data_IF_832837171561
#
_entry.id   IF_832837171561
#
_cell.length_a   1.000
_cell.length_b   1.000
_cell.length_c   1.000
_cell.angle_alpha   90.00
_cell.angle_beta   90.00
_cell.angle_gamma   90.00
#
_symmetry.space_group_name_H-M   'P 1'
#
loop_
_entity.id
_entity.type
_entity.pdbx_description
1 polymer ?
#
# COMPACT_ATOMS: atom_id res chain seq x y z
N UNK A 1 1.65 -9.94 -26.63
CA UNK A 1 2.50 -9.86 -25.36
C UNK A 1 1.90 -10.32 -24.30
N UNK A 2 2.46 -11.67 -24.00
CA UNK A 2 1.87 -12.87 -22.78
C UNK A 2 2.84 -12.41 -21.37
N UNK A 3 1.52 -11.18 -21.01
CA UNK A 3 1.95 -11.04 -19.50
C UNK A 3 1.95 -11.80 -18.64
N UNK A 4 2.69 -12.86 -18.36
CA UNK A 4 2.23 -13.94 -17.42
C UNK A 4 2.82 -13.42 -16.14
N UNK A 5 1.90 -12.91 -15.61
CA UNK A 5 1.95 -12.38 -14.10
C UNK A 5 2.03 -13.49 -13.21
N UNK A 6 3.90 -13.66 -12.85
CA UNK A 6 4.39 -14.24 -12.03
C UNK A 6 3.90 -14.49 -10.42
N UNK A 7 3.51 -15.60 -10.57
CA UNK A 7 2.70 -15.38 -8.53
C UNK A 7 3.72 -15.25 -7.46
N UNK A 8 5.19 -14.78 -7.55
CA UNK A 8 5.66 -14.53 -7.34
C UNK A 8 6.17 -12.61 -6.80
N UNK A 9 5.09 -12.21 -7.73
CA UNK A 9 5.10 -10.66 -7.38
C UNK A 9 4.51 -10.30 -6.84
N UNK A 10 2.97 -10.76 -6.23
CA UNK A 10 1.93 -10.77 -6.25
C UNK A 10 2.08 -10.97 -4.33
N UNK A 11 2.89 -12.01 -3.92
CA UNK A 11 3.14 -11.96 -1.80
C UNK A 11 4.27 -10.78 -1.32
N UNK A 12 5.09 -10.36 -2.69
CA UNK A 12 6.36 -9.39 -2.07
C UNK A 12 5.45 -7.95 -2.09
N UNK A 13 4.41 -7.61 -3.24
CA UNK A 13 3.65 -6.43 -3.35
C UNK A 13 2.96 -6.01 -1.94
N UNK A 14 2.07 -7.46 -2.06
CA UNK A 14 0.92 -7.32 -0.88
C UNK A 14 2.12 -7.19 0.77
N UNK A 15 2.82 -7.87 0.80
CA UNK A 15 3.82 -7.75 2.14
C UNK A 15 4.39 -6.06 2.36
N UNK A 16 4.88 -5.52 1.35
CA UNK A 16 5.19 -3.90 1.15
C UNK A 16 3.96 -3.43 1.73
N UNK A 17 3.04 -3.89 1.00
CA UNK A 17 1.61 -2.68 1.31
C UNK A 17 0.99 -3.18 2.43
N UNK A 18 1.45 -4.11 3.12
CA UNK A 18 0.78 -4.53 4.79
C UNK A 18 1.66 -3.57 5.83
N UNK A 19 3.07 -3.84 5.15
CA UNK A 19 4.04 -2.53 6.40
C UNK A 19 3.64 -1.41 5.88
N UNK A 20 2.88 -0.70 4.70
CA UNK A 20 3.08 0.71 4.53
C UNK A 20 1.43 0.85 5.76
N UNK A 21 0.62 -0.21 5.61
CA UNK A 21 -0.18 0.24 6.45
C UNK A 21 -0.29 -0.26 7.79
N UNK A 22 0.69 -0.73 7.92
CA UNK A 22 1.52 -0.98 9.51
C UNK A 22 2.05 0.45 10.09
N UNK A 23 2.83 1.25 8.78
CA UNK A 23 3.57 1.98 9.22
C UNK A 23 2.71 3.60 9.18
N UNK A 24 1.66 3.49 8.71
CA UNK A 24 0.53 4.28 8.64
C UNK A 24 -0.10 4.45 10.33
N UNK A 25 -0.68 3.70 10.77
CA UNK A 25 -0.64 2.96 11.89
C UNK A 25 0.13 4.04 12.95
N UNK A 26 1.41 3.78 12.88
CA UNK A 26 2.40 3.94 13.97
C UNK A 26 2.65 5.50 13.62
N UNK A 27 3.03 5.94 12.45
CA UNK A 27 4.08 7.30 11.92
C UNK A 27 2.67 8.00 10.82
N UNK A 28 1.33 7.68 10.66
CA UNK A 28 0.35 8.40 9.92
C UNK A 28 0.64 7.97 8.78
N UNK A 29 -0.46 8.45 8.09
CA UNK A 29 -0.95 8.28 6.83
C UNK A 29 0.36 9.05 5.40
N UNK A 30 0.75 10.17 5.87
CA UNK A 30 2.01 11.10 4.91
C UNK A 30 3.37 10.46 5.39
N UNK A 31 3.72 9.41 6.20
CA UNK A 31 4.98 9.03 6.45
C UNK A 31 4.86 7.41 5.61
N UNK A 32 3.74 6.92 5.77
CA UNK A 32 3.33 5.53 4.90
C UNK A 32 3.66 5.63 3.20
N UNK A 33 2.60 6.85 2.89
CA UNK A 33 3.19 7.36 1.49
C UNK A 33 4.05 7.55 0.95
N UNK A 34 5.10 8.28 2.07
CA UNK A 34 6.44 8.41 1.75
C UNK A 34 7.02 6.67 1.28
N UNK A 35 6.88 5.84 2.94
CA UNK A 35 7.84 4.88 2.75
C UNK A 35 7.39 3.61 1.51
N UNK A 36 5.90 3.73 0.99
CA UNK A 36 5.74 3.14 -0.36
C UNK A 36 6.27 3.65 -1.53
N UNK A 37 6.45 4.71 -1.52
CA UNK A 37 6.85 5.21 -2.71
C UNK A 37 8.70 5.02 -2.66
N UNK A 38 9.61 4.95 -1.65
CA UNK A 38 10.63 4.82 -1.44
C UNK A 38 11.09 3.47 -1.68
N UNK A 39 9.75 2.20 -1.55
CA UNK A 39 9.68 0.99 -1.98
C UNK A 39 9.41 0.48 -3.68
N UNK A 40 9.16 2.13 -4.65
CA UNK A 40 8.83 1.38 -5.50
C UNK A 40 7.74 1.29 -6.49
N UNK A 41 6.67 1.71 -5.00
CA UNK A 41 5.29 1.13 -5.10
C UNK A 41 4.29 2.58 -5.92
N UNK A 42 3.71 2.41 -7.07
CA UNK A 42 3.44 3.64 -7.73
C UNK A 42 2.66 4.11 -7.42
N UNK A 43 2.33 5.58 -7.41
CA UNK A 43 1.94 6.72 -7.09
C UNK A 43 0.25 6.42 -7.19
N UNK A 44 -0.33 5.67 -8.29
CA UNK A 44 -1.79 5.45 -8.44
C UNK A 44 -2.28 4.75 -7.23
N UNK A 45 -1.25 3.78 -7.20
CA UNK A 45 -1.42 2.08 -6.32
C UNK A 45 -1.58 2.82 -4.62
N UNK A 46 -0.54 3.98 -4.61
CA UNK A 46 -0.76 4.52 -3.34
C UNK A 46 -1.55 4.92 -2.70
N UNK A 47 -2.32 5.79 -3.85
CA UNK A 47 -3.47 6.86 -3.40
C UNK A 47 -4.38 5.87 -3.16
N UNK A 48 -4.55 5.21 -4.09
CA UNK A 48 -5.51 3.99 -3.81
C UNK A 48 -5.43 2.89 -2.27
N UNK A 49 -4.57 2.50 -2.03
CA UNK A 49 -3.91 1.99 -0.76
C UNK A 49 -4.71 3.23 0.45
N UNK A 50 -4.43 3.94 0.36
CA UNK A 50 -4.45 5.24 1.43
C UNK A 50 -6.20 5.42 1.64
N UNK A 51 -6.65 5.49 0.26
CA UNK A 51 -7.67 5.96 0.34
C UNK A 51 -8.67 4.89 0.84
N UNK A 52 -8.29 3.58 0.19
CA UNK A 52 -9.23 2.72 0.91
C UNK A 52 -9.20 2.29 2.72
N UNK A 53 -7.85 2.52 2.75
CA UNK A 53 -7.54 2.72 4.42
C UNK A 53 -8.24 3.59 5.08
N UNK A 54 -8.40 4.85 4.71
CA UNK A 54 -9.58 5.92 5.17
C UNK A 54 -10.90 5.35 5.36
N UNK A 55 -11.14 5.21 4.24
CA UNK A 55 -12.70 4.24 4.43
C UNK A 55 -12.90 3.04 5.46
N UNK A 56 -11.91 2.37 5.36
CA UNK A 56 -12.13 1.70 6.58
C UNK A 56 -12.14 2.30 7.85
N UNK A 57 -11.12 3.09 8.41
CA UNK A 57 -11.37 3.66 9.69
C UNK A 57 -12.38 4.56 10.29
N UNK A 58 -12.92 5.05 9.17
CA UNK A 58 -14.61 5.81 9.35
C UNK A 58 -15.49 4.93 9.71
N UNK A 59 -15.40 3.93 8.81
CA UNK A 59 -16.73 2.45 9.29
C UNK A 59 -16.19 1.56 10.35
N UNK A 60 -15.12 1.64 10.91
CA UNK A 60 -14.63 0.97 11.84
C UNK A 60 -14.96 1.80 13.32
N UNK A 61 -15.24 3.25 13.34
CA UNK A 61 -15.91 4.12 15.15
C UNK A 61 -17.27 4.23 14.83
#
# INVERSE_FOLDING_TARGET
MDTKQLPRTDARQASIVRQGLEWARTYGQRSAAAFLLVRKVPRPVVERILAAAIRKEDRAR
#
